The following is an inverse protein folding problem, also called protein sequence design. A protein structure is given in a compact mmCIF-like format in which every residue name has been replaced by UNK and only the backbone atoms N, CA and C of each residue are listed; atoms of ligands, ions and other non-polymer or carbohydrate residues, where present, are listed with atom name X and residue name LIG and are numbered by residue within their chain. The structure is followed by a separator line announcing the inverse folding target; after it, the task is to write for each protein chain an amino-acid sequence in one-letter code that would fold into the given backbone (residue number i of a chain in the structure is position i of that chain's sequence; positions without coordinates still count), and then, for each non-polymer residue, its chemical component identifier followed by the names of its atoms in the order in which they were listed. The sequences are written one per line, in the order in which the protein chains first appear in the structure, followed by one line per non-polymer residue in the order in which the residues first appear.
data_IF_406237571538
#
_entry.id   IF_406237571538
#
_cell.length_a   1.000
_cell.length_b   1.000
_cell.length_c   1.000
_cell.angle_alpha   90.00
_cell.angle_beta   90.00
_cell.angle_gamma   90.00
#
_symmetry.space_group_name_H-M   'P 1'
#
loop_
_entity.id
_entity.type
_entity.pdbx_description
1 polymer ?
#
# COMPACT_ATOMS: atom_id res chain seq x y z
N UNK A 1 -2.81 8.23 1.88
CA UNK A 1 -2.32 8.37 0.57
C UNK A 1 -2.50 7.84 -1.04
N UNK A 2 -2.50 6.52 -0.83
CA UNK A 2 -3.31 6.39 -2.32
C UNK A 2 -4.55 7.11 -2.93
N UNK A 3 -5.35 7.10 -2.02
CA UNK A 3 -6.55 8.37 -2.69
C UNK A 3 -5.92 9.31 -3.12
N UNK A 4 -5.45 10.45 -2.23
CA UNK A 4 -4.97 11.80 -2.79
C UNK A 4 -4.03 11.73 -3.39
N UNK A 5 -3.45 10.83 -4.05
CA UNK A 5 -1.82 10.29 -5.44
C UNK A 5 -3.19 10.68 -6.34
N UNK A 6 -4.15 9.20 -6.58
CA UNK A 6 -5.08 9.07 -7.37
C UNK A 6 -6.03 10.29 -7.73
N UNK A 7 -6.32 10.88 -7.10
CA UNK A 7 -7.27 12.10 -7.37
C UNK A 7 -6.71 13.37 -7.53
N UNK A 8 -5.36 13.33 -7.46
CA UNK A 8 -3.90 14.62 -8.10
C UNK A 8 -3.50 13.61 -9.42
N UNK A 9 -3.85 12.99 -9.48
CA UNK A 9 -3.73 12.07 -10.57
C UNK A 9 -4.77 12.50 -11.74
N UNK A 10 -5.29 12.47 -11.22
CA UNK A 10 -6.87 12.54 -11.93
C UNK A 10 -6.96 14.06 -12.50
N UNK A 11 -7.00 14.82 -11.38
CA UNK A 11 -6.92 16.27 -11.47
C UNK A 11 -6.22 17.36 -12.69
N UNK A 12 -4.95 16.57 -12.61
CA UNK A 12 -4.16 17.28 -13.40
C UNK A 12 -4.47 16.66 -14.96
N UNK A 13 -4.21 15.18 -15.21
CA UNK A 13 -5.42 14.64 -16.83
C UNK A 13 -6.56 15.69 -17.10
N UNK A 14 -7.21 15.56 -16.16
CA UNK A 14 -8.63 16.56 -16.50
C UNK A 14 -7.90 17.89 -16.98
N UNK A 15 -7.42 18.32 -15.68
CA UNK A 15 -7.42 19.78 -16.24
C UNK A 15 -6.12 20.82 -17.43
N UNK A 16 -5.35 19.59 -17.91
CA UNK A 16 -4.68 19.53 -18.93
C UNK A 16 -4.91 18.48 -20.25
N UNK A 17 -6.01 18.64 -20.27
CA UNK A 17 -7.11 18.05 -21.53
C UNK A 17 -7.17 16.79 -22.19
N UNK A 18 -6.52 15.71 -20.85
CA UNK A 18 -6.14 14.35 -21.37
C UNK A 18 -5.48 13.72 -22.63
N UNK A 19 -4.24 14.75 -22.76
CA UNK A 19 -3.08 14.18 -23.79
C UNK A 19 -2.72 13.33 -22.89
N UNK A 20 -1.69 12.27 -23.80
CA UNK A 20 -0.66 11.19 -23.34
C UNK A 20 0.28 12.25 -22.30
N UNK A 21 1.17 13.45 -22.92
CA UNK A 21 1.80 14.09 -22.18
C UNK A 21 1.24 14.44 -20.69
N UNK A 22 -0.25 14.36 -20.41
CA UNK A 22 -0.90 15.15 -19.25
C UNK A 22 -1.52 13.69 -18.16
N UNK A 23 -0.74 12.59 -18.73
CA UNK A 23 -0.92 11.24 -18.19
C UNK A 23 0.22 10.93 -17.96
N UNK A 24 1.40 11.37 -17.99
CA UNK A 24 2.94 11.24 -17.67
C UNK A 24 2.56 11.73 -16.83
N UNK A 25 2.39 13.01 -17.03
CA UNK A 25 2.70 14.24 -15.67
C UNK A 25 2.01 14.02 -14.46
N UNK A 26 0.66 13.28 -14.63
CA UNK A 26 -0.67 13.25 -13.54
C UNK A 26 -0.04 11.29 -12.60
N UNK A 27 0.69 10.83 -13.39
CA UNK A 27 1.63 9.74 -13.23
C UNK A 27 2.69 10.57 -12.01
N UNK A 28 3.93 11.34 -12.42
CA UNK A 28 4.90 11.59 -11.92
C UNK A 28 4.34 12.25 -10.76
N UNK A 29 3.00 12.95 -10.69
CA UNK A 29 2.77 14.09 -9.73
C UNK A 29 2.01 13.31 -8.62
N UNK A 30 1.55 11.87 -8.88
CA UNK A 30 1.01 11.16 -7.78
C UNK A 30 1.68 10.15 -6.93
N UNK A 31 3.24 10.34 -7.84
CA UNK A 31 4.33 9.38 -7.32
C UNK A 31 5.37 10.27 -6.24
N UNK A 32 4.96 11.64 -6.56
CA UNK A 32 5.81 12.74 -5.59
C UNK A 32 5.05 13.25 -4.82
N UNK A 33 3.52 13.31 -4.80
CA UNK A 33 2.56 13.29 -4.08
C UNK A 33 2.77 12.13 -2.64
N UNK A 34 2.99 10.87 -3.17
CA UNK A 34 2.96 9.76 -2.75
C UNK A 34 4.63 9.56 -1.88
N UNK A 35 5.13 10.06 -2.42
CA UNK A 35 6.38 9.89 -1.91
C UNK A 35 6.49 10.99 -0.94
N UNK A 36 6.59 12.68 -0.95
CA UNK A 36 6.22 13.58 -0.25
C UNK A 36 5.23 13.42 1.12
N UNK A 37 3.97 12.53 1.17
CA UNK A 37 3.17 12.28 2.26
C UNK A 37 4.05 11.11 2.97
N UNK A 38 4.49 9.87 2.64
CA UNK A 38 5.30 8.69 2.79
C UNK A 38 6.42 9.66 3.52
N UNK A 39 7.33 10.57 3.36
CA UNK A 39 8.44 11.20 3.95
C UNK A 39 7.59 11.57 4.85
N UNK A 40 6.60 12.44 5.32
CA UNK A 40 5.90 13.49 6.37
C UNK A 40 5.78 12.46 7.25
N UNK A 41 5.10 11.33 7.04
CA UNK A 41 4.64 10.17 7.84
C UNK A 41 5.94 9.86 8.77
N UNK A 42 6.90 9.09 7.48
CA UNK A 42 8.41 9.00 7.87
C UNK A 42 9.26 9.60 9.62
N UNK A 43 8.91 11.02 9.06
CA UNK A 43 9.50 12.17 9.67
C UNK A 43 8.95 12.01 10.62
N UNK A 44 7.93 12.26 10.96
CA UNK A 44 7.19 11.95 12.68
C UNK A 44 7.43 11.19 13.53
N UNK A 45 6.93 9.90 12.86
CA UNK A 45 7.51 8.58 13.36
C UNK A 45 8.95 8.61 13.95
N UNK A 46 9.38 9.39 12.86
CA UNK A 46 11.57 8.78 13.60
C UNK A 46 11.87 10.38 14.29
N UNK A 47 11.62 11.14 14.39
CA UNK A 47 11.45 12.31 15.20
C UNK A 47 11.05 12.72 16.30
N UNK A 48 9.79 11.85 15.80
CA UNK A 48 8.94 11.82 17.65
C UNK A 48 8.62 10.76 18.49
N UNK A 49 9.38 9.94 17.86
CA UNK A 49 9.52 8.32 18.10
C UNK A 49 8.05 7.99 18.59
N UNK A 50 6.71 8.73 18.10
CA UNK A 50 5.44 8.08 18.01
C UNK A 50 4.80 7.10 17.27
N UNK A 51 4.21 5.72 17.83
CA UNK A 51 4.03 4.49 17.38
C UNK A 51 3.24 4.66 16.17
N UNK A 52 4.14 3.93 15.16
CA UNK A 52 4.02 4.15 13.40
C UNK A 52 2.29 4.22 13.02
N UNK A 53 1.72 3.46 14.11
CA UNK A 53 0.36 2.83 13.60
C UNK A 53 -0.61 4.13 14.08
N UNK A 54 -0.56 4.93 15.27
CA UNK A 54 -0.96 5.95 15.66
C UNK A 54 -1.13 6.92 13.96
N UNK A 55 0.08 7.12 13.62
CA UNK A 55 0.92 8.20 12.64
C UNK A 55 0.02 7.90 11.20
N UNK A 56 -0.28 6.81 11.26
CA UNK A 56 0.01 6.19 9.72
C UNK A 56 -2.04 5.98 9.87
N UNK A 57 -2.64 6.04 11.40
CA UNK A 57 -3.93 6.04 11.15
C UNK A 57 -4.34 7.42 10.84
N UNK A 58 -3.64 8.50 11.26
CA UNK A 58 -4.12 9.96 11.72
C UNK A 58 -4.03 10.36 10.19
N UNK A 59 -2.84 10.26 9.53
CA UNK A 59 -2.13 10.16 7.99
C UNK A 59 -3.35 9.51 7.27
N UNK A 60 -4.38 8.59 7.32
CA UNK A 60 -5.30 8.45 6.46
C UNK A 60 -6.17 8.97 6.48
N UNK A 61 -6.76 10.15 7.94
CA UNK A 61 -7.85 10.83 7.76
C UNK A 61 -7.33 11.87 7.03
N UNK A 62 -6.42 12.11 7.09
CA UNK A 62 -5.49 13.80 6.91
C UNK A 62 -5.49 13.48 5.15
N UNK A 63 -5.11 12.35 5.39
CA UNK A 63 -4.99 12.61 3.16
C UNK A 63 -6.33 12.32 2.82
N UNK A 64 -7.43 11.44 2.90
CA UNK A 64 -8.55 11.24 2.53
C UNK A 64 -9.05 12.57 2.61
N UNK A 65 -8.99 13.40 4.09
CA UNK A 65 -8.98 14.87 4.05
C UNK A 65 -9.19 15.68 3.04
N UNK A 66 -7.81 15.71 2.99
CA UNK A 66 -7.22 16.64 1.91
C UNK A 66 -7.36 16.09 0.41
N UNK A 67 -7.90 15.03 0.50
CA UNK A 67 -8.21 14.19 -1.20
C UNK A 67 -9.85 14.86 -1.23
N UNK A 68 -10.49 14.95 -0.45
CA UNK A 68 -12.12 15.65 -0.59
C UNK A 68 -11.88 16.97 -0.39
N UNK A 69 -11.36 17.79 -0.03
CA UNK A 69 -11.02 19.28 -0.23
C UNK A 69 -10.69 19.78 -1.56
N UNK A 70 -9.71 19.08 -1.71
CA UNK A 70 -9.08 19.54 -3.53
C UNK A 70 -10.12 18.61 -4.65
N UNK A 71 -11.02 17.77 -4.54
CA UNK A 71 -11.97 17.32 -5.02
C UNK A 71 -13.51 18.30 -5.04
N UNK A 72 -13.99 18.65 -3.90
CA UNK A 72 -14.95 19.74 -3.91
C UNK A 72 -16.05 18.73 -3.33
N UNK A 73 -15.83 17.50 -3.10
CA UNK A 73 -16.48 16.39 -2.34
C UNK A 73 -17.26 15.21 -3.78
N UNK A 74 -18.11 15.40 -4.85
CA UNK A 74 -17.46 14.70 -5.73
C UNK A 74 -16.66 13.97 -6.63
N UNK A 75 -16.63 12.70 -6.62
CA UNK A 75 -15.75 11.86 -7.95
C UNK A 75 -15.29 12.85 -9.12
N UNK A 76 -13.98 12.60 -9.23
CA UNK A 76 -13.55 12.58 -10.47
C UNK A 76 -14.16 11.49 -11.49
N UNK A 77 -14.41 11.68 -12.34
CA UNK A 77 -15.19 10.94 -13.31
C UNK A 77 -14.61 11.09 -15.03
N UNK A 78 -14.83 10.38 -15.74
CA UNK A 78 -14.51 10.31 -16.94
C UNK A 78 -13.41 10.83 -17.56
N UNK A 79 -12.48 10.35 -16.81
CA UNK A 79 -10.56 10.49 -17.49
C UNK A 79 -10.66 9.74 -19.24
N UNK A 80 -9.87 10.00 -19.73
CA UNK A 80 -9.35 9.84 -21.16
C UNK A 80 -9.32 8.09 -21.31
N UNK A 81 -9.43 7.22 -22.46
CA UNK A 81 -9.60 6.30 -22.30
C UNK A 81 -7.94 5.53 -22.50
N UNK A 82 -6.83 6.39 -23.24
CA UNK A 82 -5.73 6.60 -22.75
C UNK A 82 -5.41 5.85 -21.42
N UNK A 83 -5.62 6.44 -20.43
CA UNK A 83 -5.57 6.33 -18.91
C UNK A 83 -6.02 5.15 -18.90
N UNK A 84 -7.47 5.40 -18.97
CA UNK A 84 -8.32 3.99 -18.44
C UNK A 84 -7.55 2.23 -18.91
N UNK A 85 -6.57 2.41 -19.79
CA UNK A 85 -6.18 1.29 -20.99
C UNK A 85 -4.88 0.78 -20.07
N UNK A 86 -4.31 1.81 -19.36
CA UNK A 86 -3.11 1.30 -18.05
C UNK A 86 -3.48 0.16 -17.44
N UNK A 87 -4.44 0.23 -16.60
CA UNK A 87 -5.66 -0.87 -15.88
C UNK A 87 -5.78 -1.75 -16.35
N UNK A 88 -6.96 -1.79 -17.21
CA UNK A 88 -8.02 -2.54 -18.05
C UNK A 88 -7.62 -2.87 -19.63
N UNK A 89 -6.19 -2.22 -20.14
CA UNK A 89 -5.37 -2.49 -21.44
C UNK A 89 -5.07 -4.34 -21.34
N UNK A 90 -4.61 -4.51 -22.39
CA UNK A 90 -4.47 -6.18 -22.26
C UNK A 90 -3.01 -6.52 -23.16
N UNK A 91 -2.28 -7.04 -23.42
CA UNK A 91 -1.19 -7.02 -24.31
C UNK A 91 -1.90 -8.83 -24.53
N UNK A 92 -2.23 -9.23 -25.88
CA UNK A 92 -2.66 -10.31 -26.14
C UNK A 92 -3.46 -10.49 -25.42
N UNK A 93 -3.40 -12.04 -24.32
CA UNK A 93 -4.61 -12.29 -23.38
C UNK A 93 -4.16 -11.91 -22.05
N UNK A 94 -3.26 -11.34 -21.39
CA UNK A 94 -2.31 -11.05 -20.05
C UNK A 94 -2.55 -9.32 -19.76
N UNK A 95 -3.49 -9.08 -19.37
CA UNK A 95 -3.37 -7.54 -18.51
C UNK A 95 -2.33 -6.90 -18.15
N UNK A 96 -2.24 -5.81 -18.44
CA UNK A 96 -1.22 -5.11 -18.02
C UNK A 96 -1.03 -4.83 -16.86
N UNK A 97 -2.03 -4.89 -15.75
CA UNK A 97 -1.64 -4.85 -14.68
C UNK A 97 -1.05 -5.87 -13.75
N UNK A 98 -0.86 -6.95 -14.46
CA UNK A 98 0.30 -8.08 -13.99
C UNK A 98 1.57 -7.82 -14.13
N UNK A 99 1.71 -7.01 -15.60
CA UNK A 99 2.83 -6.42 -15.61
C UNK A 99 3.87 -5.91 -14.47
N UNK A 100 2.81 -4.73 -14.24
CA UNK A 100 2.88 -3.47 -12.88
C UNK A 100 3.63 -4.30 -11.80
N UNK A 101 2.73 -5.18 -11.48
CA UNK A 101 2.11 -6.25 -10.22
C UNK A 101 3.62 -6.90 -10.20
N UNK A 102 4.27 -7.69 -11.15
CA UNK A 102 5.29 -8.50 -11.36
C UNK A 102 6.94 -6.98 -11.27
N UNK A 103 6.75 -6.26 -12.17
CA UNK A 103 7.56 -5.17 -11.69
C UNK A 103 8.08 -4.94 -10.23
N UNK A 104 6.71 -4.40 -9.32
CA UNK A 104 6.87 -3.59 -8.29
C UNK A 104 7.44 -4.82 -7.88
N UNK A 105 6.84 -6.24 -7.56
CA UNK A 105 7.30 -7.19 -6.75
C UNK A 105 8.79 -7.83 -6.67
N UNK A 106 9.48 -7.34 -7.97
CA UNK A 106 10.72 -7.46 -8.28
C UNK A 106 11.52 -6.23 -7.85
N UNK A 107 11.14 -5.32 -7.81
CA UNK A 107 11.74 -3.92 -7.35
C UNK A 107 12.09 -4.07 -5.58
N UNK A 108 10.65 -4.34 -5.24
CA UNK A 108 10.71 -4.68 -3.68
C UNK A 108 11.39 -5.70 -3.00
N UNK A 109 11.47 -7.28 -3.91
CA UNK A 109 12.16 -8.45 -3.81
C UNK A 109 13.47 -7.65 -3.72
N UNK A 110 14.02 -7.09 -4.42
CA UNK A 110 15.77 -6.58 -5.10
C UNK A 110 16.20 -5.50 -3.18
N UNK A 111 15.31 -4.71 -3.39
CA UNK A 111 15.60 -3.75 -2.36
C UNK A 111 15.95 -4.39 -0.74
N UNK A 112 15.00 -5.40 -0.10
CA UNK A 112 14.95 -6.49 0.67
C UNK A 112 15.88 -6.76 0.91
N UNK A 113 16.50 -8.10 -0.81
CA UNK A 113 17.08 -8.78 -0.13
C UNK A 113 18.63 -8.40 -0.63
N UNK A 114 18.93 -7.16 -1.50
CA UNK A 114 20.04 -6.91 -2.13
C UNK A 114 20.59 -5.78 -1.74
N UNK A 115 19.67 -4.89 -1.15
CA UNK A 115 20.81 -3.79 -0.48
C UNK A 115 20.82 -3.65 0.34
N UNK A 116 22.03 -2.75 1.10
CA UNK A 116 21.98 -2.42 2.38
C UNK A 116 20.86 -1.73 3.12
N UNK A 117 20.10 -0.55 2.51
CA UNK A 117 18.36 -0.11 2.82
C UNK A 117 18.06 -1.57 3.08
N UNK A 118 17.60 -2.54 2.66
CA UNK A 118 17.13 -3.68 2.64
C UNK A 118 16.99 -4.47 4.52
N UNK A 119 18.33 -4.57 4.61
CA UNK A 119 19.12 -4.98 5.72
C UNK A 119 18.98 -3.46 6.92
N UNK A 120 19.28 -3.11 6.65
CA UNK A 120 18.67 -1.89 7.97
C UNK A 120 17.36 -2.03 8.36
N UNK A 121 16.33 -1.85 7.67
CA UNK A 121 14.97 -1.68 7.82
C UNK A 121 14.82 -3.30 8.92
N UNK A 122 15.50 -4.15 8.40
CA UNK A 122 14.95 -5.60 9.48
C UNK A 122 15.67 -5.08 10.57
N UNK A 123 16.88 -4.79 10.66
CA UNK A 123 17.96 -4.40 12.10
C UNK A 123 16.63 -3.51 13.09
N UNK A 124 16.43 -2.48 12.19
CA UNK A 124 15.75 -1.26 12.71
C UNK A 124 14.36 -1.88 13.50
N UNK A 125 13.79 -2.79 12.87
CA UNK A 125 12.81 -3.51 13.27
C UNK A 125 12.25 -4.76 14.43
N UNK A 126 13.58 -5.40 14.65
CA UNK A 126 14.62 -5.75 15.28
C UNK A 126 14.86 -4.98 16.78
N UNK A 127 15.31 -3.66 16.47
CA UNK A 127 15.61 -3.81 18.04
C UNK A 127 16.31 -2.15 17.58
N UNK A 128 15.48 -1.35 17.22
CA UNK A 128 15.97 0.07 16.97
C UNK A 128 16.58 0.62 18.02
N UNK A 129 17.36 0.42 19.31
CA UNK A 129 18.47 0.98 20.06
C UNK A 129 19.68 -0.11 19.87
N UNK A 130 19.97 -1.13 19.07
CA UNK A 130 20.58 -1.72 18.89
C UNK A 130 21.24 -1.29 17.75
N UNK A 131 20.10 -1.14 16.75
CA UNK A 131 20.66 -0.64 15.36
C UNK A 131 21.30 0.89 15.51
N UNK A 132 20.69 2.25 16.56
CA UNK A 132 21.39 2.89 16.66
C UNK A 132 22.32 2.90 17.11
N UNK A 133 23.27 2.01 18.30
CA UNK A 133 24.47 1.64 18.54
C UNK A 133 25.46 1.15 17.36
N UNK A 134 24.72 0.06 16.56
CA UNK A 134 25.53 -0.11 15.21
C UNK A 134 25.82 1.48 14.30
N UNK A 135 25.90 2.31 14.85
CA UNK A 135 25.89 3.64 13.65
C UNK A 135 24.76 3.71 12.43
N UNK A 136 23.72 3.04 12.32
CA UNK A 136 22.31 3.02 11.69
C UNK A 136 21.96 4.88 12.03
N UNK A 137 21.60 5.07 10.81
CA UNK A 137 21.03 6.39 11.02
C UNK A 137 18.98 6.00 11.20
N UNK A 138 18.63 5.65 12.06
CA UNK A 138 17.64 5.08 12.48
C UNK A 138 16.19 6.04 11.97
N UNK A 139 16.33 7.54 11.87
CA UNK A 139 15.77 8.68 11.85
C UNK A 139 15.94 8.30 9.52
N UNK A 140 16.44 8.30 9.30
CA UNK A 140 17.19 8.38 7.74
C UNK A 140 16.47 7.22 7.24
N UNK A 141 16.62 5.68 7.61
CA UNK A 141 15.81 4.39 7.19
C UNK A 141 14.38 4.72 7.78
N UNK A 142 13.80 5.14 8.69
CA UNK A 142 12.02 5.48 8.78
C UNK A 142 11.88 6.07 8.01
N UNK A 143 12.25 7.10 7.46
CA UNK A 143 11.80 8.22 6.47
C UNK A 143 11.89 7.92 5.02
N UNK A 144 12.87 6.95 4.59
CA UNK A 144 13.43 6.62 3.58
C UNK A 144 12.13 5.23 3.68
N UNK A 145 12.21 4.06 4.25
CA UNK A 145 11.12 3.32 4.00
C UNK A 145 9.53 3.66 4.17
N UNK A 146 9.14 4.64 5.08
CA UNK A 146 7.72 5.39 4.29
C UNK A 146 7.48 6.14 2.52
N UNK A 147 8.82 6.78 2.67
CA UNK A 147 8.78 7.38 0.99
C UNK A 147 8.67 6.17 0.40
N UNK A 148 9.36 5.24 0.27
CA UNK A 148 9.37 4.21 -0.41
C UNK A 148 7.59 3.82 -0.49
N UNK A 149 7.08 3.35 0.68
CA UNK A 149 6.18 2.90 0.61
C UNK A 149 4.57 3.86 0.32
N UNK A 150 4.97 5.49 0.09
CA UNK A 150 4.29 6.44 -0.06
C UNK A 150 4.09 6.62 -1.74
N UNK A 151 5.30 5.89 -2.04
CA UNK A 151 5.45 5.46 -3.71
C UNK A 151 5.03 4.70 -4.22
N UNK A 152 4.79 3.26 -3.36
CA UNK A 152 3.95 1.80 -3.81
C UNK A 152 2.33 2.25 -3.55
N UNK A 153 2.21 3.51 -2.45
CA UNK A 153 0.56 3.87 -2.41
C UNK A 153 0.54 4.98 -3.85
N UNK A 154 1.13 5.59 -3.94
CA UNK A 154 0.91 6.19 -5.41
C UNK A 154 0.37 5.43 -6.55
N UNK A 155 1.59 4.44 -7.10
CA UNK A 155 1.02 3.42 -8.01
C UNK A 155 0.09 2.65 -8.20
N UNK A 156 -0.39 2.47 -6.58
CA UNK A 156 -1.45 1.90 -6.32
C UNK A 156 -2.95 2.66 -6.67
N UNK A 157 -2.72 4.39 -6.06
CA UNK A 157 -3.68 4.93 -6.37
C UNK A 157 -3.81 5.08 -7.51
N UNK A 158 -3.07 5.45 -8.45
CA UNK A 158 -2.90 5.30 -10.20
C UNK A 158 -3.69 4.18 -11.05
N UNK A 159 -3.60 3.36 -10.24
CA UNK A 159 -3.62 1.86 -11.06
C UNK A 159 -5.33 1.74 -10.68
N UNK A 160 -5.80 2.19 -9.38
CA UNK A 160 -7.24 1.77 -9.13
C UNK A 160 -7.72 2.83 -9.46
N UNK A 161 -7.50 4.13 -9.88
CA UNK A 161 -7.98 5.36 -10.64
C UNK A 161 -8.36 5.19 -11.99
N UNK A 162 -7.32 4.46 -12.56
CA UNK A 162 -7.15 4.06 -13.85
C UNK A 162 -8.19 2.93 -13.87
N UNK A 163 -8.42 1.69 -13.68
CA UNK A 163 -9.58 0.99 -13.07
C UNK A 163 -10.85 0.91 -13.31
N UNK A 164 -11.05 1.58 -12.06
CA UNK A 164 -12.43 2.36 -11.88
C UNK A 164 -12.81 3.07 -12.86
N UNK A 165 -11.91 4.37 -13.37
CA UNK A 165 -12.38 5.36 -14.54
C UNK A 165 -12.69 6.53 -13.31
N UNK A 166 -12.36 6.62 -11.96
CA UNK A 166 -12.96 7.42 -10.93
C UNK A 166 -12.13 8.24 -9.89
N UNK A 167 -11.62 8.98 -9.67
CA UNK A 167 -10.97 9.58 -8.16
C UNK A 167 -11.89 9.86 -7.35
N UNK A 168 -11.75 9.43 -6.11
CA UNK A 168 -12.66 9.53 -5.02
C UNK A 168 -12.16 9.21 -3.61
N UNK A 169 -12.24 9.91 -2.34
CA UNK A 169 -11.51 10.30 -1.59
C UNK A 169 -11.75 8.86 -0.44
N UNK A 170 -12.55 8.33 -1.15
CA UNK A 170 -12.63 6.92 -0.39
C UNK A 170 -12.59 5.37 -1.30
N UNK A 171 -12.14 5.29 -2.72
CA UNK A 171 -11.87 3.97 -3.52
C UNK A 171 -11.17 3.29 -2.71
N UNK A 172 -10.14 3.97 -1.60
CA UNK A 172 -9.22 3.01 -0.81
C UNK A 172 -9.62 2.46 0.72
N UNK A 173 -10.60 2.90 0.92
CA UNK A 173 -10.89 2.85 2.42
C UNK A 173 -10.74 1.22 2.70
N UNK A 174 -11.00 0.18 1.63
CA UNK A 174 -11.63 -1.36 2.05
C UNK A 174 -10.58 -2.03 1.85
N UNK A 175 -9.41 -1.27 0.91
CA UNK A 175 -8.24 -1.90 1.03
C UNK A 175 -7.36 -1.81 2.14
N UNK A 176 -7.21 -1.09 3.09
CA UNK A 176 -6.70 -0.86 4.04
C UNK A 176 -6.71 -1.89 5.08
N UNK A 177 -7.87 -2.47 5.75
CA UNK A 177 -8.46 -3.42 6.33
C UNK A 177 -7.49 -5.06 5.40
N UNK A 178 -7.67 -4.98 3.85
CA UNK A 178 -7.22 -5.78 2.98
C UNK A 178 -5.83 -6.43 3.20
N UNK A 179 -5.33 -4.64 2.85
CA UNK A 179 -3.76 -5.02 3.11
C UNK A 179 -2.77 -5.95 4.43
N UNK A 180 -3.68 -5.04 5.34
CA UNK A 180 -3.12 -5.70 6.79
C UNK A 180 -3.49 -7.06 7.18
N UNK A 181 -5.09 -7.50 6.35
CA UNK A 181 -5.11 -9.12 6.31
C UNK A 181 -3.76 -9.98 5.55
N UNK A 182 -3.67 -9.91 4.67
CA UNK A 182 -2.36 -9.91 3.82
C UNK A 182 -1.33 -9.89 4.39
N UNK A 183 -0.59 -8.87 5.07
CA UNK A 183 0.74 -8.62 5.88
C UNK A 183 0.35 -9.51 6.78
N UNK A 184 -0.54 -9.66 8.25
CA UNK A 184 -0.48 -10.61 8.71
C UNK A 184 -0.16 -11.89 8.47
N UNK A 185 -1.46 -12.61 7.64
CA UNK A 185 -1.62 -14.26 6.63
C UNK A 185 -0.09 -14.01 6.07
N UNK A 186 0.56 -13.06 5.51
CA UNK A 186 2.35 -13.49 4.88
C UNK A 186 3.17 -13.47 6.03
N UNK A 187 2.62 -13.55 7.32
CA UNK A 187 4.02 -13.73 7.92
C UNK A 187 4.57 -12.65 8.93
N UNK A 188 4.35 -11.33 8.58
CA UNK A 188 4.91 -9.77 8.75
C UNK A 188 4.53 -9.93 10.23
N UNK A 189 5.49 -9.72 10.99
CA UNK A 189 5.06 -8.99 12.28
C UNK A 189 5.09 -7.78 12.23
N UNK A 190 3.99 -7.23 12.77
CA UNK A 190 3.13 -6.15 13.04
C UNK A 190 4.49 -4.81 13.59
N UNK A 191 4.76 -5.90 14.58
CA UNK A 191 5.92 -4.90 15.64
C UNK A 191 7.04 -4.63 14.81
N UNK A 192 7.52 -5.25 13.52
CA UNK A 192 8.47 -5.22 12.80
C UNK A 192 9.18 -6.18 12.80
N UNK A 193 10.86 -6.02 12.63
CA UNK A 193 11.75 -7.03 12.54
C UNK A 193 11.80 -8.52 11.68
N UNK A 194 10.64 -9.23 11.62
CA UNK A 194 10.34 -10.11 10.64
C UNK A 194 9.39 -10.12 9.44
N UNK A 195 9.60 -10.81 8.31
CA UNK A 195 8.82 -11.12 7.05
C UNK A 195 9.49 -11.31 5.78
N UNK A 196 8.68 -12.03 5.50
CA UNK A 196 9.21 -12.34 3.77
C UNK A 196 7.87 -12.02 2.16
N UNK A 197 8.62 -11.33 1.66
CA UNK A 197 8.34 -11.00 0.58
C UNK A 197 7.10 -12.30 -0.34
N UNK A 198 7.94 -13.39 -0.26
CA UNK A 198 7.19 -14.53 -0.78
C UNK A 198 5.93 -15.25 0.17
N UNK A 199 6.00 -15.05 1.44
CA UNK A 199 4.50 -15.42 2.54
C UNK A 199 3.71 -13.91 1.78
N UNK A 200 3.75 -12.72 1.51
CA UNK A 200 2.96 -11.82 1.37
C UNK A 200 2.31 -12.54 0.14
N UNK A 201 3.26 -12.39 -1.11
CA UNK A 201 2.59 -13.56 -2.38
C UNK A 201 1.63 -14.43 -2.47
N UNK A 202 1.95 -15.09 -1.36
CA UNK A 202 0.91 -16.54 -1.33
C UNK A 202 -0.29 -16.40 -0.93
N UNK A 203 -0.43 -15.14 0.31
CA UNK A 203 -1.21 -14.77 0.89
C UNK A 203 -2.38 -13.76 0.17
N UNK A 204 -1.75 -13.13 -1.09
CA UNK A 204 -2.65 -12.19 -2.15
C UNK A 204 -2.93 -13.55 -2.86
N UNK A 205 -2.26 -14.20 -3.66
CA UNK A 205 -2.85 -15.47 -4.03
C UNK A 205 -4.19 -15.85 -3.35
N UNK A 206 -3.67 -16.50 -2.31
CA UNK A 206 -5.13 -17.23 -1.16
C UNK A 206 -6.44 -16.39 -1.13
N UNK A 207 -6.08 -15.28 -0.79
CA UNK A 207 -7.15 -14.39 -0.33
C UNK A 207 -7.71 -13.47 -1.86
N UNK A 208 -7.22 -13.66 -2.88
CA UNK A 208 -7.57 -13.73 -4.03
C UNK A 208 -8.51 -14.44 -4.74
N UNK A 209 -8.21 -15.91 -4.32
CA UNK A 209 -8.92 -17.21 -4.85
C UNK A 209 -10.17 -17.09 -3.61
N UNK A 210 -10.09 -16.34 -2.11
CA UNK A 210 -11.02 -16.42 -1.63
C UNK A 210 -12.72 -15.47 -2.35
N UNK A 211 -11.60 -14.09 -2.67
CA UNK A 211 -12.80 -13.52 -3.12
C UNK A 211 -13.24 -13.92 -4.87
N UNK A 212 -12.63 -14.60 -5.25
CA UNK A 212 -13.50 -15.13 -6.31
C UNK A 212 -14.32 -16.12 -6.29
N UNK A 213 -13.95 -16.67 -5.10
CA UNK A 213 -15.68 -17.63 -4.71
C UNK A 213 -16.80 -16.88 -4.05
N UNK A 214 -16.55 -16.37 -3.21
CA UNK A 214 -17.41 -15.05 -3.13
C UNK A 214 -18.36 -14.43 -4.19
N UNK A 215 -17.54 -13.96 -5.42
CA UNK A 215 -17.85 -13.75 -6.90
C UNK A 215 -18.94 -14.53 -7.43
N UNK A 216 -17.79 -15.83 -7.62
CA UNK A 216 -19.10 -17.19 -7.99
C UNK A 216 -20.25 -17.12 -7.74
N UNK A 217 -20.33 -17.08 -5.96
CA UNK A 217 -21.57 -17.68 -5.41
C UNK A 217 -22.32 -16.39 -5.05
N UNK A 218 -22.27 -15.17 -5.72
CA UNK A 218 -22.65 -13.92 -5.82
C UNK A 218 -23.48 -13.49 -4.50
N UNK A 219 -22.32 -13.70 -3.45
CA UNK A 219 -22.23 -13.26 -2.48
C UNK A 219 -22.44 -11.46 -2.15
N UNK A 220 -23.52 -10.73 -1.29
CA UNK A 220 -23.14 -9.50 -0.47
C UNK A 220 -21.53 -8.89 -0.72
N UNK A 221 -21.36 -7.76 -1.05
CA UNK A 221 -20.12 -6.98 -0.60
C UNK A 221 -19.88 -6.87 0.84
N UNK A 222 -21.11 -7.33 2.24
CA UNK A 222 -21.47 -7.20 3.27
C UNK A 222 -20.62 -8.27 3.83
N UNK A 223 -20.76 -9.48 3.29
CA UNK A 223 -20.19 -11.12 3.30
C UNK A 223 -19.15 -10.59 3.55
N UNK A 224 -18.38 -10.45 2.15
CA UNK A 224 -17.13 -10.10 1.98
C UNK A 224 -16.26 -9.38 3.13
N UNK A 225 -16.85 -8.31 3.71
CA UNK A 225 -15.88 -7.81 4.33
C UNK A 225 -16.13 -8.24 5.91
N UNK A 226 -17.64 -9.17 6.57
CA UNK A 226 -17.57 -9.49 7.42
C UNK A 226 -16.86 -10.88 7.42
N UNK A 227 -16.24 -11.76 6.28
CA UNK A 227 -15.19 -12.94 6.56
C UNK A 227 -14.29 -12.26 6.31
N UNK A 228 -13.14 -10.88 5.49
CA UNK A 228 -12.34 -10.54 6.44
C UNK A 228 -12.46 -9.96 7.33
N UNK A 229 -12.93 -9.33 7.82
CA UNK A 229 -12.84 -8.87 9.26
C UNK A 229 -12.54 -10.18 10.35
N UNK A 230 -12.89 -11.37 10.23
CA UNK A 230 -13.18 -12.30 11.09
C UNK A 230 -11.80 -13.66 10.34
N UNK A 231 -11.36 -13.30 9.41
CA UNK A 231 -9.97 -13.91 8.77
C UNK A 231 -8.88 -13.58 9.48
N UNK A 232 -9.30 -11.72 9.49
CA UNK A 232 -7.62 -11.05 10.10
C UNK A 232 -7.83 -11.31 11.75
N UNK A 233 -9.10 -11.55 12.67
CA UNK A 233 -9.07 -11.83 13.63
C UNK A 233 -8.34 -13.13 14.34
N UNK A 234 -8.82 -13.95 13.38
CA UNK A 234 -8.44 -15.14 13.12
C UNK A 234 -6.38 -15.62 13.19
N UNK A 235 -6.29 -14.79 12.05
CA UNK A 235 -4.45 -14.61 11.89
C UNK A 235 -3.94 -14.28 12.81
N UNK A 236 -4.50 -12.98 13.60
CA UNK A 236 -4.15 -12.49 14.71
C UNK A 236 -4.08 -12.72 16.10
N UNK A 237 -5.25 -14.26 15.80
CA UNK A 237 -5.20 -15.16 16.88
C UNK A 237 -3.76 -16.29 16.67
N UNK A 238 -3.96 -16.43 15.78
CA UNK A 238 -3.00 -17.86 15.36
C UNK A 238 -1.61 -17.09 15.46
N UNK A 239 -0.99 -16.29 15.18
CA UNK A 239 0.25 -15.49 15.48
C UNK A 239 0.63 -15.65 16.64
N UNK A 240 -0.18 -14.59 17.34
CA UNK A 240 -0.39 -14.50 18.84
C UNK A 240 0.34 -15.77 19.68
N UNK A 241 -0.40 -16.61 19.25
CA UNK A 241 -0.40 -17.96 19.92
C UNK A 241 0.71 -18.48 19.07
N UNK A 242 1.06 -18.69 18.50
CA UNK A 242 2.44 -19.39 17.86
C UNK A 242 3.72 -18.43 18.04
N UNK A 243 3.99 -17.66 18.23
CA UNK A 243 4.81 -16.32 19.07
C UNK A 243 4.85 -16.88 20.68
N UNK A 244 3.85 -16.99 21.06
CA UNK A 244 4.03 -17.23 22.81
C UNK A 244 4.55 -18.74 22.82
N UNK A 245 4.10 -19.79 22.11
CA UNK A 245 4.16 -21.15 21.91
C UNK A 245 6.20 -21.48 21.91
N UNK A 246 6.59 -20.87 20.59
CA UNK A 246 8.07 -20.42 20.73
C UNK A 246 8.78 -19.52 21.80
N UNK A 247 8.47 -18.53 21.99
CA UNK A 247 8.81 -18.25 22.86
C UNK A 247 9.01 -19.10 24.63
N UNK A 248 7.98 -19.97 24.58
CA UNK A 248 8.38 -20.87 25.95
C UNK A 248 8.66 -22.37 25.37
N UNK A 249 9.49 -22.47 24.27
CA UNK A 249 10.43 -23.43 24.11
C UNK A 249 11.45 -23.13 23.92
N UNK A 250 12.02 -21.64 23.68
CA UNK A 250 13.63 -20.98 23.97
C UNK A 250 13.94 -20.72 25.73
#
# INVERSE_FOLDING_TARGET
IMNLAGVVCALIIKNMGGSTGSIVIGIIAALVVGAACGAFNGFIIGSLNIPAMLVTLCGLELYSGLALAITGGPAINSLPDAFKNIANGSIGAIPIVIFIFIAVVLIITFIMKCTVFGHEIYYLGTNAQASKYSGINNLKVTIMTYMCSGILGGIAGVVITSHLNSAKSSNGSSYTTLSLLIAVLGGINPDGGEGKVGGVLLSIVLLQLVANAFTIMRAPDTTRTLVNGCLLVLALIIDKVTVTRRARRS
#
